data_IF_594863971033
#
_entry.id   IF_594863971033
#
_cell.length_a   1.000
_cell.length_b   1.000
_cell.length_c   1.000
_cell.angle_alpha   90.00
_cell.angle_beta   90.00
_cell.angle_gamma   90.00
#
_symmetry.space_group_name_H-M   'P 1'
#
loop_
_entity.id
_entity.type
_entity.pdbx_description
1 polymer ?
#
# COMPACT_ATOMS: atom_id res chain seq x y z
N UNK A 1 25.60 6.98 9.07
CA UNK A 1 24.98 7.76 10.04
C UNK A 1 24.28 6.85 10.84
N UNK A 2 24.75 5.91 11.67
CA UNK A 2 23.55 5.12 12.36
C UNK A 2 22.34 5.76 12.71
N UNK A 3 21.07 5.59 12.23
CA UNK A 3 20.47 6.46 12.46
C UNK A 3 19.73 5.69 14.40
N UNK A 4 19.40 6.59 15.59
CA UNK A 4 18.97 5.92 16.54
C UNK A 4 18.30 5.56 16.36
N UNK A 5 18.66 3.64 17.26
CA UNK A 5 16.53 3.17 17.25
C UNK A 5 15.95 3.07 18.38
N UNK A 6 15.03 3.47 18.63
CA UNK A 6 14.04 3.38 19.51
C UNK A 6 13.39 1.95 19.86
N UNK A 7 13.70 1.24 21.19
CA UNK A 7 12.88 0.33 20.98
C UNK A 7 11.87 0.37 21.85
N UNK A 8 10.46 -0.62 21.04
CA UNK A 8 9.10 -0.30 21.71
C UNK A 8 8.85 -1.54 21.89
N UNK A 9 7.76 -1.85 22.81
CA UNK A 9 7.14 -3.50 23.32
C UNK A 9 6.31 -2.91 23.33
N UNK A 10 5.10 -3.70 22.55
CA UNK A 10 3.51 -3.36 22.63
C UNK A 10 2.95 -4.77 22.72
N UNK A 11 1.79 -4.76 23.50
CA UNK A 11 0.93 -6.06 23.27
C UNK A 11 0.21 -5.97 21.94
N UNK A 12 0.20 -7.24 21.58
CA UNK A 12 -1.16 -6.89 19.93
C UNK A 12 -1.91 -8.17 20.05
N UNK A 13 -2.95 -8.57 19.84
CA UNK A 13 -4.10 -9.74 19.32
C UNK A 13 -3.24 -10.63 19.00
N UNK A 14 -4.20 -11.98 19.06
CA UNK A 14 -2.91 -13.11 18.89
C UNK A 14 -3.07 -13.29 17.38
N UNK A 15 -4.14 -13.16 16.40
CA UNK A 15 -4.07 -12.99 14.76
C UNK A 15 -3.21 -12.36 14.20
N UNK A 16 -2.77 -10.92 15.34
CA UNK A 16 -1.77 -10.02 14.32
C UNK A 16 -0.42 -10.63 14.91
N UNK A 17 -0.28 -11.31 16.17
CA UNK A 17 0.98 -12.22 16.44
C UNK A 17 1.72 -13.39 15.23
N UNK A 18 0.47 -14.28 15.60
CA UNK A 18 0.83 -14.91 14.50
C UNK A 18 1.07 -14.65 12.92
N UNK A 19 0.43 -13.60 12.97
CA UNK A 19 0.74 -13.06 11.39
C UNK A 19 2.00 -12.51 11.03
N UNK A 20 3.03 -11.70 12.35
CA UNK A 20 4.00 -11.19 12.54
C UNK A 20 5.15 -12.09 12.24
N UNK A 21 4.63 -13.47 13.47
CA UNK A 21 5.78 -14.21 13.52
C UNK A 21 6.07 -15.16 12.33
N UNK A 22 5.01 -14.88 11.10
CA UNK A 22 5.25 -15.58 9.96
C UNK A 22 6.47 -14.37 9.00
N UNK A 23 6.67 -13.57 9.92
CA UNK A 23 7.43 -12.24 8.71
C UNK A 23 9.16 -12.98 9.24
N UNK A 24 9.62 -12.73 8.38
CA UNK A 24 11.63 -12.90 8.77
C UNK A 24 12.02 -11.75 9.51
N UNK A 25 11.56 -10.56 9.42
CA UNK A 25 11.44 -9.63 10.17
C UNK A 25 10.45 -8.61 10.59
N UNK A 26 9.76 -8.78 11.78
CA UNK A 26 8.38 -8.28 11.96
C UNK A 26 8.92 -6.93 12.58
N UNK A 27 10.12 -6.40 12.95
CA UNK A 27 9.92 -5.13 13.23
C UNK A 27 10.54 -4.29 11.73
N UNK A 28 11.17 -4.99 10.70
CA UNK A 28 11.17 -4.51 9.46
C UNK A 28 9.68 -4.40 9.28
N UNK A 29 8.91 -5.12 8.81
CA UNK A 29 7.44 -5.01 8.56
C UNK A 29 6.61 -3.90 9.05
N UNK A 30 6.81 -4.02 10.24
CA UNK A 30 5.85 -3.09 11.13
C UNK A 30 6.23 -1.11 10.78
N UNK A 31 7.97 -1.37 11.07
CA UNK A 31 8.23 0.17 10.19
C UNK A 31 7.84 0.45 9.27
N UNK A 32 7.92 -0.44 7.90
CA UNK A 32 7.61 -0.27 6.63
C UNK A 32 5.99 -0.20 6.74
N UNK A 33 5.15 -1.01 7.10
CA UNK A 33 3.87 -0.70 7.07
C UNK A 33 3.26 0.84 8.13
N UNK A 34 4.03 1.45 9.16
CA UNK A 34 4.24 2.73 9.41
C UNK A 34 4.36 3.64 8.78
N UNK A 35 5.44 3.33 7.92
CA UNK A 35 5.74 4.72 6.92
C UNK A 35 4.91 4.65 5.87
N UNK A 36 4.12 3.39 5.38
CA UNK A 36 3.10 3.74 4.69
C UNK A 36 2.02 4.55 4.58
N UNK A 37 1.71 4.20 5.87
CA UNK A 37 0.21 4.94 6.73
C UNK A 37 0.97 6.38 6.52
N UNK A 38 2.04 6.66 7.29
CA UNK A 38 1.98 8.04 7.55
C UNK A 38 2.60 8.97 5.78
N UNK A 39 2.80 8.59 5.00
CA UNK A 39 2.50 8.69 3.81
C UNK A 39 1.72 9.14 2.84
N UNK A 40 0.66 8.00 3.24
CA UNK A 40 -1.25 8.56 2.72
C UNK A 40 -1.51 9.54 3.50
N UNK A 41 -1.40 9.49 5.21
CA UNK A 41 -1.80 10.81 5.77
C UNK A 41 -1.51 11.52 5.29
N UNK A 42 -0.02 12.26 4.73
CA UNK A 42 0.82 12.69 4.61
C UNK A 42 0.18 13.49 3.21
N UNK A 43 -0.10 12.64 2.08
CA UNK A 43 -0.73 12.93 1.06
C UNK A 43 -2.54 13.17 1.21
N UNK A 44 -3.35 12.90 1.95
CA UNK A 44 -4.32 13.35 2.49
C UNK A 44 -4.10 14.74 2.75
N UNK A 45 -3.36 14.83 3.81
CA UNK A 45 -3.29 16.41 4.46
C UNK A 45 -2.78 17.71 3.40
N UNK A 46 -1.63 16.95 2.19
CA UNK A 46 -1.81 17.70 1.09
C UNK A 46 -2.74 18.58 0.32
N UNK A 47 -3.62 16.88 0.10
CA UNK A 47 -4.70 17.46 -0.69
C UNK A 47 -6.13 18.29 0.01
N UNK A 48 -5.87 17.68 1.02
CA UNK A 48 -7.13 18.97 1.91
C UNK A 48 -6.46 20.68 1.94
N UNK A 49 -5.31 20.28 1.91
CA UNK A 49 -4.19 22.24 1.58
C UNK A 49 -4.85 22.82 0.77
N UNK A 50 -5.05 21.98 -0.82
CA UNK A 50 -5.44 22.21 -1.92
C UNK A 50 -6.90 22.55 -2.17
N UNK A 51 -7.76 22.20 -0.70
CA UNK A 51 -9.01 22.25 -0.54
C UNK A 51 -9.52 20.74 -1.74
N UNK A 52 -9.08 19.67 -1.61
CA UNK A 52 -9.37 18.52 -1.92
C UNK A 52 -9.92 17.64 -0.81
N UNK A 53 -10.80 17.65 -0.78
CA UNK A 53 -11.29 16.53 1.11
C UNK A 53 -11.82 15.46 -0.14
N UNK A 54 -11.12 14.60 0.79
CA UNK A 54 -11.72 12.75 0.33
C UNK A 54 -12.22 12.74 1.63
N UNK A 55 -13.65 12.14 0.96
CA UNK A 55 -14.89 11.72 1.73
C UNK A 55 -14.85 10.45 1.64
N UNK A 56 -15.00 9.57 2.79
CA UNK A 56 -15.45 8.23 2.78
C UNK A 56 -16.65 8.18 1.67
N UNK A 57 -17.85 8.70 1.72
CA UNK A 57 -18.87 8.36 0.52
C UNK A 57 -17.90 8.54 -0.83
N UNK A 58 -17.66 9.84 -1.10
CA UNK A 58 -16.30 9.72 -2.24
C UNK A 58 -15.50 8.78 -2.50
N UNK A 59 -15.06 8.01 -1.67
CA UNK A 59 -14.25 6.82 -1.78
C UNK A 59 -15.17 5.51 -1.99
N UNK A 60 -16.15 5.29 -1.64
CA UNK A 60 -17.21 4.59 -1.61
C UNK A 60 -17.57 4.72 -3.34
N UNK A 61 -18.05 5.56 -3.57
CA UNK A 61 -18.46 5.63 -5.01
C UNK A 61 -17.47 5.56 -6.08
N UNK A 62 -16.35 6.10 -5.93
CA UNK A 62 -14.98 5.87 -6.76
C UNK A 62 -14.86 4.44 -6.31
N UNK A 63 -14.47 3.32 -5.38
CA UNK A 63 -15.02 2.30 -5.76
C UNK A 63 -15.77 1.29 -6.38
N UNK A 64 -17.40 1.80 -6.04
CA UNK A 64 -18.07 1.71 -6.47
C UNK A 64 -18.07 1.46 -8.41
N UNK A 65 -17.56 2.76 -8.74
CA UNK A 65 -17.92 3.08 -10.31
C UNK A 65 -16.43 1.85 -11.27
N UNK A 66 -15.77 1.71 -10.08
CA UNK A 66 -13.84 0.89 -10.61
C UNK A 66 -14.90 -0.43 -10.58
N UNK A 67 -15.13 -1.24 -9.67
CA UNK A 67 -16.04 -2.63 -9.59
C UNK A 67 -16.72 -2.52 -10.27
N UNK A 68 -17.74 -1.80 -10.90
CA UNK A 68 -18.60 -1.90 -12.30
C UNK A 68 -17.63 -2.12 -13.26
N UNK A 69 -16.98 -1.05 -14.03
CA UNK A 69 -15.54 -1.57 -15.03
C UNK A 69 -15.55 -2.60 -14.57
N UNK A 70 -14.52 -3.12 -13.76
CA UNK A 70 -13.90 -4.68 -13.83
C UNK A 70 -14.81 -5.63 -14.11
N UNK A 71 -16.31 -5.25 -14.26
CA UNK A 71 -16.84 -6.59 -13.90
C UNK A 71 -17.29 -6.85 -15.80
N UNK A 72 -17.13 -6.37 -16.17
CA UNK A 72 -17.19 -5.65 -17.90
C UNK A 72 -16.11 -6.36 -18.08
N UNK A 73 -15.12 -6.79 -17.52
CA UNK A 73 -13.53 -7.04 -18.16
C UNK A 73 -13.41 -8.61 -18.41
N UNK A 74 -13.35 -8.97 -19.59
CA UNK A 74 -13.36 -10.53 -20.17
C UNK A 74 -11.73 -11.29 -19.21
N UNK A 75 -12.18 -12.50 -18.74
CA UNK A 75 -11.32 -13.04 -18.14
C UNK A 75 -10.15 -12.94 -18.62
N UNK A 76 -9.54 -12.82 -19.94
CA UNK A 76 -7.99 -12.03 -20.45
C UNK A 76 -7.38 -11.26 -19.91
N UNK A 77 -8.92 -10.01 -20.23
CA UNK A 77 -7.97 -8.74 -19.55
C UNK A 77 -7.61 -8.63 -17.79
N UNK A 78 -8.66 -9.80 -17.19
CA UNK A 78 -8.21 -9.45 -15.57
C UNK A 78 -6.61 -10.47 -15.65
N UNK A 79 -6.36 -11.57 -16.61
CA UNK A 79 -5.27 -11.93 -15.97
C UNK A 79 -4.03 -11.33 -16.44
N UNK A 80 -4.42 -10.59 -18.15
CA UNK A 80 -3.08 -9.77 -18.28
C UNK A 80 -3.07 -8.37 -17.08
N UNK A 81 -3.99 -8.15 -16.40
CA UNK A 81 -3.30 -7.20 -15.70
C UNK A 81 -2.93 -8.21 -14.54
N UNK A 82 -3.60 -9.10 -14.01
CA UNK A 82 -2.57 -9.52 -12.93
C UNK A 82 -1.18 -9.91 -12.91
N UNK A 83 -1.25 -10.22 -14.24
CA UNK A 83 0.18 -10.65 -14.60
C UNK A 83 1.36 -9.54 -14.73
N UNK A 84 0.78 -8.32 -15.32
CA UNK A 84 1.25 -7.42 -15.56
C UNK A 84 1.62 -6.56 -13.87
N UNK A 85 0.57 -6.79 -13.08
CA UNK A 85 0.91 -6.55 -11.27
C UNK A 85 2.27 -7.03 -10.79
N UNK A 86 2.09 -8.46 -11.24
CA UNK A 86 3.03 -9.38 -10.50
C UNK A 86 4.97 -9.21 -11.01
N UNK A 87 5.22 -8.93 -12.25
CA UNK A 87 5.59 -8.52 -12.94
C UNK A 87 6.48 -7.03 -12.80
N UNK A 88 5.66 -6.17 -12.23
CA UNK A 88 6.18 -4.96 -11.61
C UNK A 88 6.60 -5.29 -10.41
N UNK A 89 5.93 -5.92 -9.66
CA UNK A 89 6.70 -6.18 -8.15
C UNK A 89 7.54 -6.86 -7.91
N UNK A 90 8.00 -7.61 -9.20
CA UNK A 90 9.20 -8.71 -9.19
C UNK A 90 10.41 -7.61 -10.05
N UNK A 91 10.32 -6.65 -10.22
CA UNK A 91 11.03 -5.41 -11.05
C UNK A 91 11.16 -4.91 -10.03
N UNK A 92 10.69 -4.38 -9.30
CA UNK A 92 10.68 -3.25 -7.90
C UNK A 92 11.32 -4.06 -7.08
N UNK A 93 11.42 -5.31 -6.94
CA UNK A 93 12.60 -6.25 -5.66
C UNK A 93 13.62 -6.52 -6.58
N UNK A 94 13.98 -6.72 -7.56
CA UNK A 94 15.27 -6.70 -8.88
C UNK A 94 16.14 -5.40 -8.69
N UNK A 95 15.14 -4.44 -8.35
CA UNK A 95 15.21 -2.83 -8.35
C UNK A 95 15.40 -2.06 -9.86
N UNK A 96 14.80 -2.77 -10.90
CA UNK A 96 14.89 -2.17 -12.26
C UNK A 96 13.98 -1.58 -13.00
N UNK A 97 13.33 -0.53 -11.26
CA UNK A 97 12.19 0.63 -11.89
C UNK A 97 12.84 1.61 -12.10
N UNK A 98 13.40 1.95 -13.76
CA UNK A 98 13.47 3.51 -14.01
C UNK A 98 12.15 4.25 -13.29
N UNK A 99 12.75 5.38 -12.94
CA UNK A 99 11.29 6.41 -12.06
C UNK A 99 11.00 7.05 -13.46
N UNK A 100 9.56 7.00 -13.93
CA UNK A 100 9.04 7.76 -14.94
C UNK A 100 9.52 9.36 -14.58
N UNK A 101 10.05 9.79 -15.61
CA UNK A 101 10.39 11.68 -15.62
C UNK A 101 9.01 12.07 -15.31
N UNK A 102 8.79 12.87 -14.19
CA UNK A 102 8.25 13.92 -14.33
C UNK A 102 7.79 15.15 -14.98
#
# INVERSE_FOLDING_TARGET
MTSAMRKLSISVPPDVAERLEQESNASAYITQAVRDRMRLDALDAELAHQGIQITEQGVAEARARRAAVEAEWSPERRNALRERARQHVLDAAAGTVEQPAA
#
